data_IF_951784520851
#
_entry.id   IF_951784520851
#
_cell.length_a   1.000
_cell.length_b   1.000
_cell.length_c   1.000
_cell.angle_alpha   90.00
_cell.angle_beta   90.00
_cell.angle_gamma   90.00
#
_symmetry.space_group_name_H-M   'P 1'
#
loop_
_entity.id
_entity.type
_entity.pdbx_description
1 polymer ?
#
# COMPACT_ATOMS: atom_id res chain seq x y z
N UNK A 1 -11.11 -1.88 7.33
CA UNK A 1 -10.25 -1.72 8.12
C UNK A 1 -10.23 -3.12 8.72
N UNK A 2 -9.56 -4.02 8.76
CA UNK A 2 -9.71 -5.84 8.87
C UNK A 2 -8.57 -6.49 9.47
N UNK A 3 -8.96 -7.38 10.27
CA UNK A 3 -7.42 -7.94 11.29
C UNK A 3 -7.37 -9.34 10.55
N UNK A 4 -6.23 -9.87 9.75
CA UNK A 4 -5.90 -10.83 9.24
C UNK A 4 -5.56 -11.68 10.41
N UNK A 5 -6.17 -13.03 10.00
CA UNK A 5 -6.53 -14.06 10.96
C UNK A 5 -5.02 -14.39 11.23
N UNK A 6 -4.94 -15.20 12.44
CA UNK A 6 -3.36 -15.69 13.58
C UNK A 6 -2.62 -16.45 12.71
N UNK A 7 -1.05 -16.07 12.23
CA UNK A 7 -0.19 -16.00 11.49
C UNK A 7 0.61 -16.74 12.67
N UNK A 8 1.04 -18.19 12.01
CA UNK A 8 1.88 -18.12 13.29
C UNK A 8 3.12 -16.95 14.15
N UNK A 9 3.20 -16.83 15.32
CA UNK A 9 4.17 -16.39 16.48
C UNK A 9 5.10 -16.19 15.15
N UNK A 10 5.34 -15.00 15.28
CA UNK A 10 6.88 -14.04 14.69
C UNK A 10 7.71 -14.41 15.92
N UNK A 11 9.10 -14.18 15.46
CA UNK A 11 9.86 -14.18 16.03
C UNK A 11 10.39 -12.89 16.98
N UNK A 12 9.47 -11.68 16.55
CA UNK A 12 8.81 -10.58 17.60
C UNK A 12 7.50 -10.91 18.42
N UNK A 13 7.35 -12.31 18.51
CA UNK A 13 6.23 -12.52 19.06
C UNK A 13 4.60 -11.90 18.74
N UNK A 14 4.52 -11.41 17.29
CA UNK A 14 3.48 -10.80 16.34
C UNK A 14 2.53 -11.87 15.86
N UNK A 15 1.13 -11.50 15.98
CA UNK A 15 0.01 -12.73 15.83
C UNK A 15 -0.70 -12.67 14.79
N UNK A 16 -1.16 -11.14 14.49
CA UNK A 16 -2.10 -10.92 13.53
C UNK A 16 -1.82 -9.78 13.03
N UNK A 17 -2.23 -9.51 11.43
CA UNK A 17 -2.00 -8.23 11.22
C UNK A 17 -2.99 -7.76 11.03
N UNK A 18 -2.59 -6.34 11.76
CA UNK A 18 -3.92 -5.25 10.84
C UNK A 18 -3.53 -4.28 9.82
N UNK A 19 -4.61 -4.51 9.22
CA UNK A 19 -4.40 -3.84 7.97
C UNK A 19 -5.61 -2.75 7.70
N UNK A 20 -5.05 -1.83 7.51
CA UNK A 20 -6.09 -0.19 6.98
C UNK A 20 -5.91 -0.19 5.25
N UNK A 21 -7.13 0.42 4.82
CA UNK A 21 -7.04 0.00 3.38
C UNK A 21 -7.47 1.24 3.35
N UNK A 22 -7.23 2.57 2.33
CA UNK A 22 -7.96 3.92 1.97
C UNK A 22 -8.34 3.39 0.61
N UNK A 23 -9.86 3.50 0.70
CA UNK A 23 -10.57 3.06 -0.26
C UNK A 23 -10.40 3.68 -1.81
N UNK A 24 -9.97 4.92 -1.48
CA UNK A 24 -10.16 5.79 -2.59
C UNK A 24 -9.20 5.70 -3.42
N UNK A 25 -7.98 5.66 -2.72
CA UNK A 25 -6.33 5.38 -3.15
C UNK A 25 -5.86 3.91 -3.43
N UNK A 26 -6.87 2.80 -3.31
CA UNK A 26 -6.79 1.74 -2.72
C UNK A 26 -5.42 1.52 -2.41
N UNK A 27 -4.85 2.40 -0.92
CA UNK A 27 -3.97 2.33 -0.33
C UNK A 27 -3.89 1.02 1.13
N UNK A 28 -3.22 -0.18 0.62
CA UNK A 28 -3.06 -0.72 2.15
C UNK A 28 -1.95 -0.34 2.88
N UNK A 29 -2.18 -0.02 4.51
CA UNK A 29 -1.26 -0.10 5.19
C UNK A 29 -1.39 -1.42 6.20
N UNK A 30 0.00 -2.42 6.46
CA UNK A 30 -0.47 -3.63 7.02
C UNK A 30 0.52 -2.97 8.31
N UNK A 31 -0.02 -3.64 9.61
CA UNK A 31 1.18 -3.34 10.60
C UNK A 31 1.12 -4.74 11.29
N UNK A 32 2.10 -5.28 12.04
CA UNK A 32 2.25 -6.67 12.93
C UNK A 32 1.72 -6.22 13.62
N UNK A 33 0.56 -6.94 14.31
CA UNK A 33 0.42 -6.54 15.98
C UNK A 33 0.12 -7.78 16.79
N UNK A 34 0.77 -7.85 18.29
CA UNK A 34 0.42 -8.95 19.20
C UNK A 34 -1.15 -9.26 19.43
N UNK A 35 -1.83 -8.80 19.22
CA UNK A 35 -3.22 -8.80 19.71
C UNK A 35 -4.37 -8.20 19.34
N UNK A 36 -5.52 -8.52 19.25
CA UNK A 36 -6.85 -7.87 18.71
C UNK A 36 -7.71 -6.72 19.34
N UNK A 37 -6.75 -6.71 21.09
CA UNK A 37 -7.81 -5.66 21.26
C UNK A 37 -8.11 -4.20 21.16
N UNK A 38 -8.73 -3.89 21.22
CA UNK A 38 -9.09 -2.11 20.65
C UNK A 38 -7.86 -1.30 21.10
N UNK A 39 -7.65 -1.68 22.45
CA UNK A 39 -6.39 -0.14 23.03
C UNK A 39 -4.78 -0.83 22.30
N UNK A 40 -4.99 -1.90 21.31
CA UNK A 40 -3.64 -2.37 21.04
C UNK A 40 -3.86 -2.19 19.00
N UNK A 41 -5.00 -1.71 19.04
CA UNK A 41 -5.45 -1.21 17.73
C UNK A 41 -5.59 0.46 17.61
N UNK A 42 -6.22 0.79 18.75
CA UNK A 42 -6.04 2.27 19.18
C UNK A 42 -4.83 2.40 19.03
N UNK A 43 -3.46 2.08 19.81
CA UNK A 43 -2.20 2.36 19.88
C UNK A 43 -1.28 2.46 18.10
N UNK A 44 -2.10 1.75 17.43
CA UNK A 44 -1.33 1.55 16.34
C UNK A 44 -1.96 2.89 15.24
N UNK A 45 -3.70 3.36 15.06
CA UNK A 45 -3.81 4.16 13.88
C UNK A 45 -5.40 4.67 14.33
N UNK A 46 -6.11 6.00 14.16
CA UNK A 46 -7.73 5.88 14.15
C UNK A 46 -8.19 6.53 13.03
N UNK A 47 -8.71 5.81 11.78
CA UNK A 47 -9.60 6.02 11.40
C UNK A 47 -10.61 5.36 11.35
N UNK A 48 -12.01 6.17 10.53
CA UNK A 48 -13.41 5.33 10.98
C UNK A 48 -14.03 4.18 10.53
N UNK A 49 -14.18 3.51 11.09
CA UNK A 49 -14.61 2.19 10.47
C UNK A 49 -15.70 2.12 9.27
N UNK A 50 -15.94 1.52 8.25
CA UNK A 50 -17.03 1.69 7.44
C UNK A 50 -17.65 0.33 6.86
N UNK A 51 -17.98 -0.13 7.41
CA UNK A 51 -18.76 -1.83 7.24
C UNK A 51 -19.10 -2.17 6.03
N UNK A 52 -19.40 -1.19 4.35
CA UNK A 52 -19.79 -1.38 3.72
C UNK A 52 -18.35 -1.96 2.04
N UNK A 53 -16.97 -2.27 2.66
CA UNK A 53 -15.92 -2.58 1.94
C UNK A 53 -15.52 -4.04 2.18
N UNK A 54 -16.31 -4.83 2.64
CA UNK A 54 -15.40 -5.71 2.55
C UNK A 54 -14.80 -6.73 1.29
N UNK A 55 -14.86 -6.65 0.46
CA UNK A 55 -14.48 -7.37 -0.83
C UNK A 55 -13.33 -6.58 -1.41
N UNK A 56 -12.91 -5.05 -1.08
CA UNK A 56 -11.82 -5.11 -1.36
C UNK A 56 -10.75 -5.40 -0.37
N UNK A 57 -10.78 -5.33 1.14
CA UNK A 57 -10.05 -5.68 2.13
C UNK A 57 -9.87 -6.94 1.75
N UNK A 58 -10.87 -7.85 1.61
CA UNK A 58 -10.71 -9.48 1.57
C UNK A 58 -9.34 -9.66 0.39
N UNK A 59 -10.28 -8.87 -0.98
CA UNK A 59 -8.75 -9.68 -1.53
C UNK A 59 -7.59 -8.75 -1.73
N UNK A 60 -7.41 -7.62 -1.16
CA UNK A 60 -5.77 -7.09 -0.56
C UNK A 60 -5.79 -8.44 0.23
N UNK A 61 -6.34 -8.59 1.47
CA UNK A 61 -5.60 -9.73 2.35
C UNK A 61 -4.86 -11.09 2.08
N UNK A 62 -5.48 -11.72 0.72
CA UNK A 62 -5.97 -12.65 -0.22
C UNK A 62 -4.61 -12.48 -1.04
N UNK A 63 -3.99 -11.04 -1.49
CA UNK A 63 -2.95 -10.72 -2.23
C UNK A 63 -1.87 -10.88 -0.96
N UNK A 64 -1.76 -10.24 -0.17
CA UNK A 64 -0.75 -10.06 0.60
C UNK A 64 -0.67 -11.69 1.44
N UNK A 65 -1.48 -12.77 1.69
CA UNK A 65 -0.98 -13.94 1.65
C UNK A 65 -0.51 -14.41 0.62
N UNK A 66 -0.83 -14.69 -0.43
CA UNK A 66 0.02 -14.86 -1.31
C UNK A 66 1.51 -14.66 -1.78
N UNK A 67 1.56 -12.97 -1.27
CA UNK A 67 2.74 -12.36 -1.05
C UNK A 67 4.05 -13.01 -0.13
N UNK A 68 3.02 -13.15 1.39
CA UNK A 68 3.70 -13.78 2.61
C UNK A 68 3.86 -15.35 2.05
N UNK A 69 3.66 -16.38 1.01
CA UNK A 69 3.70 -17.72 0.93
C UNK A 69 4.80 -17.96 0.21
N UNK A 70 5.00 -16.75 -1.26
CA UNK A 70 5.93 -17.31 -1.82
C UNK A 70 7.16 -16.42 -1.50
N UNK A 71 7.16 -15.84 -0.51
CA UNK A 71 8.27 -14.79 -0.12
C UNK A 71 9.58 -15.50 1.31
N UNK A 72 8.19 -16.58 1.80
CA UNK A 72 8.52 -16.84 2.97
C UNK A 72 8.86 -18.28 3.14
N UNK A 73 10.53 -18.97 2.94
CA UNK A 73 10.44 -20.42 3.84
C UNK A 73 10.10 -20.78 5.41
N UNK A 74 10.34 -19.56 5.96
CA UNK A 74 10.36 -19.53 7.34
C UNK A 74 9.22 -18.76 8.11
N UNK A 75 7.85 -19.57 8.45
CA UNK A 75 6.39 -18.90 9.01
C UNK A 75 6.57 -17.89 10.24
N UNK A 76 7.89 -17.56 10.82
CA UNK A 76 8.16 -16.61 11.72
C UNK A 76 9.07 -15.47 11.23
N UNK A 77 9.15 -15.43 10.47
CA UNK A 77 9.65 -13.91 10.07
C UNK A 77 8.91 -13.41 8.61
N UNK A 78 7.63 -13.48 8.98
CA UNK A 78 6.55 -12.79 8.34
C UNK A 78 6.49 -11.06 8.72
N UNK A 79 6.73 -10.85 9.95
CA UNK A 79 7.16 -9.33 10.21
C UNK A 79 7.86 -8.65 9.56
N UNK A 80 9.12 -9.38 9.62
CA UNK A 80 10.16 -8.73 9.51
C UNK A 80 10.27 -8.14 7.49
N UNK A 81 9.50 -9.02 6.87
CA UNK A 81 9.45 -8.96 5.48
C UNK A 81 8.13 -8.30 5.17
N UNK A 82 7.09 -7.87 6.04
CA UNK A 82 6.11 -7.24 5.89
C UNK A 82 5.86 -6.11 5.14
N UNK A 83 6.74 -5.00 5.47
CA UNK A 83 6.93 -4.10 4.98
C UNK A 83 7.73 -3.94 3.59
N UNK A 84 8.67 -4.73 3.16
CA UNK A 84 9.12 -4.74 2.12
C UNK A 84 7.98 -5.09 0.85
N UNK A 85 6.75 -6.14 0.95
CA UNK A 85 5.95 -7.06 0.23
C UNK A 85 4.80 -5.43 0.18
N UNK A 86 4.77 -4.77 1.58
CA UNK A 86 3.50 -3.57 1.27
C UNK A 86 4.18 -2.72 -0.18
N UNK A 87 5.91 -2.54 -0.08
CA UNK A 87 6.17 -1.71 -0.75
C UNK A 87 6.31 -2.07 -2.12
N UNK A 88 6.45 -3.27 -2.35
CA UNK A 88 6.49 -4.25 -3.77
C UNK A 88 5.41 -4.09 -4.20
N UNK A 89 3.82 -4.42 -3.21
CA UNK A 89 2.50 -4.19 -3.81
C UNK A 89 2.19 -2.56 -4.22
N UNK A 90 2.31 -1.79 -3.71
CA UNK A 90 2.47 -0.42 -3.78
C UNK A 90 3.04 -0.02 -4.95
N UNK A 91 3.96 -0.74 -5.39
CA UNK A 91 4.89 0.02 -6.32
C UNK A 91 4.03 -0.84 -7.65
N UNK A 92 3.96 -1.99 -7.70
CA UNK A 92 2.98 -2.63 -8.66
C UNK A 92 1.64 -1.98 -8.94
N UNK A 93 1.78 -2.22 -10.35
CA UNK A 93 0.63 -1.65 -11.37
C UNK A 93 -0.51 -2.64 -11.04
N UNK A 94 -1.91 -1.98 -10.82
CA UNK A 94 -3.10 -2.77 -10.58
C UNK A 94 -3.90 -2.90 -11.63
N UNK A 95 -3.98 -4.23 -12.25
CA UNK A 95 -4.53 -4.06 -13.27
C UNK A 95 -6.28 -4.08 -13.58
N UNK A 96 -6.83 -3.25 -12.58
CA UNK A 96 -7.88 -2.80 -12.68
C UNK A 96 -8.02 -0.99 -13.09
N UNK A 97 -6.90 -0.40 -12.37
CA UNK A 97 -6.33 0.86 -12.43
C UNK A 97 -5.67 1.11 -13.55
N UNK A 98 -5.22 0.39 -13.90
CA UNK A 98 -3.75 0.82 -14.66
C UNK A 98 -2.78 1.32 -14.33
N UNK A 99 -2.71 1.40 -13.48
CA UNK A 99 -1.53 2.33 -12.27
C UNK A 99 -1.24 1.52 -10.97
N UNK A 100 0.21 2.05 -10.40
CA UNK A 100 0.34 1.61 -9.50
C UNK A 100 -0.23 2.73 -8.17
N UNK A 101 -0.66 2.17 -6.95
CA UNK A 101 -0.89 2.77 -5.91
C UNK A 101 -0.15 4.28 -5.49
N UNK A 102 0.98 3.64 -5.53
CA UNK A 102 2.29 4.48 -5.44
C UNK A 102 1.97 5.76 -6.21
N UNK A 103 1.89 5.58 -7.24
CA UNK A 103 1.69 6.60 -8.75
C UNK A 103 0.66 7.25 -8.84
N UNK A 104 -0.47 6.51 -7.82
CA UNK A 104 -1.84 7.10 -7.47
C UNK A 104 -2.05 8.44 -6.96
N UNK A 105 -1.18 8.60 -5.86
CA UNK A 105 -1.12 9.44 -4.54
C UNK A 105 -0.16 10.14 -5.35
N UNK A 106 1.35 10.02 -5.48
CA UNK A 106 2.06 10.68 -5.88
C UNK A 106 2.17 11.21 -7.18
N UNK A 107 1.73 10.74 -7.91
CA UNK A 107 1.81 10.91 -9.51
C UNK A 107 3.37 11.25 -9.93
N UNK A 108 4.46 9.66 -9.13
CA UNK A 108 5.17 9.22 -9.84
C UNK A 108 5.36 7.90 -9.45
N UNK A 109 6.18 6.95 -10.10
CA UNK A 109 6.20 5.99 -9.56
C UNK A 109 7.94 6.03 -8.53
N UNK A 110 7.47 4.71 -7.60
CA UNK A 110 8.77 4.83 -6.64
C UNK A 110 9.76 4.74 -7.43
N UNK A 111 11.31 5.53 -6.52
CA UNK A 111 12.38 5.70 -7.20
C UNK A 111 13.19 4.45 -6.23
N UNK A 112 13.16 3.30 -7.02
CA UNK A 112 13.78 2.81 -5.94
C UNK A 112 15.72 3.16 -5.36
N UNK A 113 16.14 2.44 -4.55
CA UNK A 113 17.34 3.33 -3.99
C UNK A 113 17.91 3.13 -4.92
N UNK A 114 18.24 1.91 -5.89
CA UNK A 114 19.08 2.01 -7.00
C UNK A 114 19.21 3.56 -7.88
N UNK A 115 18.13 3.60 -8.46
CA UNK A 115 17.59 5.11 -9.56
C UNK A 115 17.68 6.16 -8.93
N UNK A 116 17.39 6.21 -7.06
CA UNK A 116 18.05 7.56 -6.71
C UNK A 116 19.41 7.38 -6.14
N UNK A 117 19.61 6.50 -6.36
CA UNK A 117 21.69 6.66 -6.46
C UNK A 117 22.12 7.21 -7.61
N UNK A 118 21.44 6.78 -8.78
CA UNK A 118 21.87 7.48 -10.32
C UNK A 118 21.45 8.80 -10.49
N UNK A 119 20.33 9.25 -9.49
CA UNK A 119 19.95 10.64 -10.25
C UNK A 119 20.91 11.38 -8.75
N UNK A 120 20.88 11.38 -7.83
CA UNK A 120 22.28 11.94 -6.79
C UNK A 120 23.53 12.54 -7.86
N UNK A 121 24.14 11.60 -8.25
CA UNK A 121 25.38 11.65 -9.14
C UNK A 121 25.00 12.90 -10.27
N UNK A 122 24.23 13.18 -10.88
CA UNK A 122 23.90 13.67 -12.26
C UNK A 122 24.13 15.25 -12.12
N UNK A 123 23.69 16.08 -10.74
CA UNK A 123 23.71 17.24 -10.26
C UNK A 123 23.23 18.63 -11.45
N UNK A 124 21.96 18.32 -11.92
CA UNK A 124 21.50 18.85 -12.97
C UNK A 124 20.24 19.64 -12.78
N UNK A 125 19.86 21.04 -12.51
CA UNK A 125 19.63 21.43 -11.74
C UNK A 125 18.00 21.99 -13.01
N UNK A 126 18.26 22.24 -14.28
CA UNK A 126 16.75 22.00 -15.66
C UNK A 126 16.27 20.75 -15.14
N UNK A 127 16.52 19.82 -14.31
CA UNK A 127 15.42 18.26 -14.23
C UNK A 127 14.65 18.85 -13.46
N UNK A 128 14.94 19.70 -12.31
CA UNK A 128 14.28 19.88 -11.35
C UNK A 128 12.78 20.73 -11.63
N UNK A 129 12.59 21.35 -12.93
CA UNK A 129 11.48 22.66 -13.27
C UNK A 129 10.92 21.47 -14.13
N UNK A 130 11.71 20.73 -15.19
CA UNK A 130 10.83 19.73 -15.87
C UNK A 130 10.28 18.21 -15.17
N UNK A 131 11.14 18.20 -14.11
CA UNK A 131 10.32 17.23 -12.95
C UNK A 131 8.66 18.07 -12.31
N UNK A 132 8.92 18.96 -11.99
CA UNK A 132 7.46 20.20 -10.97
C UNK A 132 6.87 19.85 -12.31
N UNK A 133 6.96 20.17 -13.37
CA UNK A 133 6.16 20.37 -14.42
C UNK A 133 4.98 18.79 -14.96
N UNK A 134 5.98 17.66 -15.27
CA UNK A 134 5.51 16.65 -15.17
C UNK A 134 5.09 15.81 -14.37
N UNK A 135 5.43 16.22 -13.07
CA UNK A 135 4.67 15.74 -11.78
C UNK A 135 3.42 16.47 -11.47
N UNK A 136 2.98 17.57 -11.59
CA UNK A 136 2.13 18.24 -12.01
C UNK A 136 0.84 18.12 -13.03
N UNK A 137 1.37 17.30 -14.01
CA UNK A 137 0.59 16.85 -14.93
C UNK A 137 0.53 15.78 -14.83
N UNK A 138 1.05 14.43 -14.26
CA UNK A 138 1.01 12.92 -14.08
C UNK A 138 -0.53 13.42 -12.55
N UNK A 139 -0.62 14.09 -12.14
CA UNK A 139 -1.09 14.09 -10.70
C UNK A 139 -2.42 14.50 -11.20
N UNK A 140 -2.68 15.69 -11.75
CA UNK A 140 -4.10 15.78 -12.75
C UNK A 140 -4.53 14.76 -13.16
N UNK A 141 -3.70 13.70 -14.16
CA UNK A 141 -4.25 12.20 -14.84
C UNK A 141 -4.57 11.59 -13.45
N UNK A 142 -3.71 11.34 -12.72
CA UNK A 142 -4.56 10.06 -11.71
C UNK A 142 -5.30 10.88 -11.11
N UNK A 143 -5.67 12.19 -10.28
CA UNK A 143 -6.53 12.86 -10.22
C UNK A 143 -7.47 12.68 -10.88
N UNK A 144 -8.26 12.78 -12.07
CA UNK A 144 -9.26 12.64 -13.11
C UNK A 144 -9.61 11.15 -12.62
N UNK A 145 -8.39 10.41 -13.00
CA UNK A 145 -8.65 8.37 -13.03
C UNK A 145 -9.75 8.24 -11.64
N UNK A 146 -8.99 8.81 -10.40
CA UNK A 146 -9.42 8.25 -9.79
C UNK A 146 -11.11 8.80 -9.30
N UNK A 147 -11.25 9.85 -9.51
CA UNK A 147 -12.52 10.53 -10.04
C UNK A 147 -13.48 9.88 -11.08
N UNK A 148 -13.17 9.54 -11.89
CA UNK A 148 -13.96 8.47 -12.90
C UNK A 148 -14.19 7.49 -12.36
N UNK A 149 -13.49 6.19 -11.74
CA UNK A 149 -13.67 5.32 -10.58
C UNK A 149 -14.47 5.79 -9.63
N UNK A 150 -14.78 6.42 -8.83
CA UNK A 150 -15.67 7.08 -7.71
C UNK A 150 -16.99 6.90 -8.15
N UNK A 151 -17.41 7.64 -9.83
CA UNK A 151 -18.62 7.94 -10.18
C UNK A 151 -18.82 6.30 -10.75
N UNK A 152 -18.21 5.80 -10.90
CA UNK A 152 -18.74 4.09 -11.01
C UNK A 152 -18.73 3.33 -9.89
N UNK A 153 -18.01 3.61 -9.10
CA UNK A 153 -18.22 2.66 -7.30
C UNK A 153 -20.04 4.04 -6.97
N UNK A 154 -20.51 5.11 -7.06
CA UNK A 154 -21.32 5.37 -6.14
C UNK A 154 -22.68 5.35 -7.08
N UNK A 155 -22.30 4.67 -8.38
CA UNK A 155 -23.56 4.45 -9.50
C UNK A 155 -23.81 2.49 -9.16
N UNK A 156 -23.52 1.78 -8.24
CA UNK A 156 -23.58 0.37 -7.89
C UNK A 156 -23.93 0.29 -6.33
#
# INVERSE_FOLDING_TARGET
>A
MDIVDPLSVSNSGNRYIFVTCDYLLKWPEAFPIQGTEAATIAKTKTTPYHPQSDGLVERFNGTLGNMIAKCIENVEQWDEILQLLMMAYKSSVDKSAGMSPYYAIFGHEIRSPAVATLAIHSQNYDIVGKFALTLKQRLAKAHNLIRTMHRRISRK
#
